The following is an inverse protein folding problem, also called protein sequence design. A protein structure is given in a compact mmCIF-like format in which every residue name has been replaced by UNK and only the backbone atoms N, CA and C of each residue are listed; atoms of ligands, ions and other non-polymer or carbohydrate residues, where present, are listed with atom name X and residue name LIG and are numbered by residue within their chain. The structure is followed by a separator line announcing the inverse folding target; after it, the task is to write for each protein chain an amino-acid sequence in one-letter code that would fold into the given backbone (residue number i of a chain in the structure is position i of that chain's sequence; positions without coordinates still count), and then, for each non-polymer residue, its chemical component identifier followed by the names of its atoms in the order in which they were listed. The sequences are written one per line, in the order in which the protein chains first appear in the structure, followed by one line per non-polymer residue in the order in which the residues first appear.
data_IF_280249135187
#
_entry.id   IF_280249135187
#
_cell.length_a   1.000
_cell.length_b   1.000
_cell.length_c   1.000
_cell.angle_alpha   90.00
_cell.angle_beta   90.00
_cell.angle_gamma   90.00
#
_symmetry.space_group_name_H-M   'P 1'
#
loop_
_entity.id
_entity.type
_entity.pdbx_description
1 polymer ?
#
# COMPACT_ATOMS: atom_id res chain seq x y z
N UNK A 1 5.66 6.06 -10.83
CA UNK A 1 5.81 5.19 -10.43
C UNK A 1 5.93 4.65 -9.40
N UNK A 2 4.63 4.55 -8.29
CA UNK A 2 4.31 4.32 -7.26
C UNK A 2 5.28 2.71 -6.47
N UNK A 3 6.17 3.74 -5.19
CA UNK A 3 7.04 2.55 -4.23
C UNK A 3 6.47 2.15 -2.87
N UNK A 4 6.28 0.59 -3.24
CA UNK A 4 5.36 -0.28 -2.11
C UNK A 4 6.80 -0.44 -0.86
N UNK A 5 6.25 -0.17 0.32
CA UNK A 5 7.73 -0.83 1.05
C UNK A 5 6.43 -1.31 2.13
N UNK A 6 7.24 -2.37 2.56
CA UNK A 6 6.92 -3.46 4.12
C UNK A 6 7.67 -3.41 4.88
N UNK A 7 7.31 -2.88 6.18
CA UNK A 7 8.74 -2.90 7.35
C UNK A 7 7.96 -3.79 8.22
N UNK A 8 8.52 -4.62 8.95
CA UNK A 8 8.13 -5.72 10.16
C UNK A 8 8.22 -5.08 11.41
N UNK A 9 7.12 -4.45 12.42
CA UNK A 9 6.98 -3.98 13.64
C UNK A 9 7.22 -5.15 14.19
N UNK A 10 8.38 -5.16 15.38
CA UNK A 10 8.82 -6.05 16.47
C UNK A 10 7.95 -5.39 17.46
N UNK A 11 7.28 -4.33 17.82
CA UNK A 11 7.01 -4.11 18.72
C UNK A 11 5.38 -4.49 19.07
N UNK A 12 4.75 -4.04 17.48
CA UNK A 12 3.24 -4.25 17.12
C UNK A 12 2.91 -5.72 17.00
N UNK A 13 4.06 -6.60 16.22
CA UNK A 13 4.04 -7.63 15.64
C UNK A 13 3.10 -7.62 13.96
N UNK A 14 2.94 -6.25 13.99
CA UNK A 14 2.55 -5.91 12.77
C UNK A 14 3.44 -5.42 11.54
N UNK A 15 3.02 -5.53 9.92
CA UNK A 15 3.80 -4.96 9.22
C UNK A 15 3.21 -3.98 8.86
N UNK A 16 4.00 -2.89 8.46
CA UNK A 16 3.62 -1.98 8.24
C UNK A 16 3.92 -1.37 6.79
N UNK A 17 2.70 -0.75 6.21
CA UNK A 17 2.55 -0.55 4.71
C UNK A 17 2.86 1.28 4.42
N UNK A 18 3.78 0.75 3.68
CA UNK A 18 4.53 2.60 2.99
C UNK A 18 3.82 2.29 1.66
N UNK A 19 3.03 3.81 0.66
CA UNK A 19 3.51 3.97 -0.14
C UNK A 19 4.12 5.50 -0.44
N UNK A 20 5.10 5.19 -1.15
CA UNK A 20 5.83 6.47 -1.80
C UNK A 20 6.27 7.40 -0.28
N UNK A 21 6.52 6.02 0.65
CA UNK A 21 7.56 7.34 1.88
C UNK A 21 5.88 7.27 2.89
N UNK A 22 4.90 7.43 2.61
CA UNK A 22 3.79 7.16 3.21
C UNK A 22 3.06 6.40 4.16
N UNK A 23 2.97 6.50 5.36
CA UNK A 23 2.17 5.30 5.80
C UNK A 23 0.92 4.80 5.64
N UNK A 24 0.11 4.16 4.99
CA UNK A 24 -0.90 3.47 4.17
C UNK A 24 -1.65 2.79 5.45
N UNK A 25 -0.88 1.86 5.82
CA UNK A 25 -1.94 1.27 7.01
C UNK A 25 -0.59 0.34 7.20
N UNK A 26 -1.40 -1.25 7.95
CA UNK A 26 -0.47 -2.19 9.10
C UNK A 26 -1.63 -2.97 8.38
N UNK A 27 -0.67 -4.41 8.58
CA UNK A 27 -1.04 -5.60 8.06
C UNK A 27 -0.82 -6.53 9.33
N UNK A 28 -2.03 -7.98 9.54
CA UNK A 28 -1.19 -8.77 9.98
C UNK A 28 0.05 -10.11 9.12
N UNK A 29 0.20 -10.08 8.64
CA UNK A 29 1.20 -11.05 7.91
C UNK A 29 1.91 -10.40 6.45
N UNK A 30 3.07 -10.57 5.77
CA UNK A 30 3.54 -10.01 4.98
C UNK A 30 2.72 -9.94 3.69
N UNK A 31 1.96 -11.55 3.57
CA UNK A 31 1.17 -11.26 2.54
C UNK A 31 0.17 -10.82 2.09
N UNK A 32 -0.56 -10.39 3.39
CA UNK A 32 -1.73 -9.30 3.23
C UNK A 32 -1.16 -7.80 3.10
N UNK A 33 -0.13 -7.90 3.49
CA UNK A 33 0.44 -6.38 3.29
C UNK A 33 0.63 -6.10 1.95
N UNK A 34 1.01 -7.39 1.07
CA UNK A 34 1.39 -7.06 -0.48
C UNK A 34 -0.19 -6.74 -0.97
N UNK A 35 -0.72 -7.63 -1.10
CA UNK A 35 -2.23 -7.32 -1.34
C UNK A 35 -3.24 -6.02 -1.26
N UNK A 36 -3.20 -5.70 0.18
CA UNK A 36 -3.47 -4.36 0.35
C UNK A 36 -2.83 -3.31 -0.03
N UNK A 37 -1.85 -3.50 -0.20
CA UNK A 37 -0.68 -2.15 -1.60
C UNK A 37 -0.71 -2.30 -2.52
N UNK A 38 -0.92 -3.83 -3.60
CA UNK A 38 -1.35 -3.59 -4.96
C UNK A 38 -3.11 -3.32 -5.06
N UNK A 39 -3.73 -3.69 -4.08
CA UNK A 39 -5.20 -2.89 -4.63
C UNK A 39 -5.14 -1.40 -4.12
N UNK A 40 -4.63 -0.76 -3.49
CA UNK A 40 -4.44 0.33 -3.31
C UNK A 40 -4.09 0.90 -4.34
N UNK A 41 -2.28 0.62 -4.71
CA UNK A 41 -2.14 1.13 -5.84
C UNK A 41 -2.77 0.96 -7.33
N UNK A 42 -3.51 -0.07 -7.09
CA UNK A 42 -4.90 -0.09 -8.60
C UNK A 42 -5.75 0.78 -8.60
N UNK A 43 -6.21 0.98 -6.86
CA UNK A 43 -7.51 1.91 -7.16
C UNK A 43 -6.73 3.40 -7.35
N UNK A 44 -5.53 3.67 -7.53
CA UNK A 44 -5.12 4.77 -7.62
C UNK A 44 -5.17 5.31 -8.80
N UNK A 45 -4.09 4.23 -9.25
CA UNK A 45 -3.66 4.15 -11.06
C UNK A 45 -5.31 4.18 -11.55
N UNK A 46 -6.36 3.37 -11.33
CA UNK A 46 -7.77 3.53 -11.94
C UNK A 46 -8.45 4.42 -11.69
N UNK A 47 -8.28 5.69 -10.66
CA UNK A 47 -8.92 6.27 -10.27
C UNK A 47 -8.14 8.16 -11.01
N UNK A 48 -6.53 8.01 -11.13
CA UNK A 48 -6.30 8.73 -12.03
C UNK A 48 -6.22 8.65 -13.07
N UNK A 49 -6.72 7.38 -13.70
CA UNK A 49 -6.98 7.30 -15.27
C UNK A 49 -8.45 7.64 -15.54
N UNK A 50 -9.55 7.33 -14.39
CA UNK A 50 -11.25 8.32 -14.66
C UNK A 50 -10.34 9.52 -14.55
N UNK A 51 -9.94 10.71 -13.69
CA UNK A 51 -9.80 11.75 -13.50
C UNK A 51 -9.34 11.94 -15.05
N UNK A 52 -8.42 11.81 -15.68
CA UNK A 52 -7.67 12.38 -17.14
C UNK A 52 -8.37 12.19 -18.44
N UNK A 53 -9.71 11.38 -18.39
CA UNK A 53 -10.88 10.90 -19.43
C UNK A 53 -11.98 11.70 -19.61
N UNK A 54 -12.20 13.03 -17.72
CA UNK A 54 -13.47 13.37 -17.99
C UNK A 54 -13.43 15.45 -18.81
#
# INVERSE_FOLDING_TARGET
MYQKEIIYDRETHDYAMYLDGELVGFARTYHEAEVTLDQLIFELISGEYFREVA
#
